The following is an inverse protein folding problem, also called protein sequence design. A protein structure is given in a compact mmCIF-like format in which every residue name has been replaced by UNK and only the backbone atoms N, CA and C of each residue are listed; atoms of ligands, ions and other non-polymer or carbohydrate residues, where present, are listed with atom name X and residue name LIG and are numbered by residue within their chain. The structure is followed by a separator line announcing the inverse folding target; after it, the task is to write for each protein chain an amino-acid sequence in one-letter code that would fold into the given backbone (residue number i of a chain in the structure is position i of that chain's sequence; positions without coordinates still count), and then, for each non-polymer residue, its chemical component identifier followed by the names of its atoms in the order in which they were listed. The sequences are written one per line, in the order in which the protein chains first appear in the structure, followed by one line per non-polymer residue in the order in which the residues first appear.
data_IF_337318637652
#
_entry.id   IF_337318637652
#
_cell.length_a   1.000
_cell.length_b   1.000
_cell.length_c   1.000
_cell.angle_alpha   90.00
_cell.angle_beta   90.00
_cell.angle_gamma   90.00
#
_symmetry.space_group_name_H-M   'P 1'
#
loop_
_entity.id
_entity.type
_entity.pdbx_description
1 polymer ?
#
# COMPACT_ATOMS: atom_id res chain seq x y z
N UNK A 1 -54.88 6.52 -12.47
CA UNK A 1 -54.15 7.23 -12.21
C UNK A 1 -53.28 6.45 -11.59
N UNK A 2 -51.92 5.96 -12.76
CA UNK A 2 -50.97 5.31 -12.25
C UNK A 2 -49.94 6.31 -12.09
N UNK A 3 -49.03 6.75 -11.13
CA UNK A 3 -47.74 7.25 -11.27
C UNK A 3 -47.04 6.55 -10.87
N UNK A 4 -45.36 6.05 -11.60
CA UNK A 4 -44.67 5.35 -11.46
C UNK A 4 -43.56 6.63 -11.18
N UNK A 5 -42.63 6.17 -9.78
CA UNK A 5 -41.34 6.87 -9.64
C UNK A 5 -40.19 7.08 -10.74
N UNK A 6 -39.73 8.28 -11.31
CA UNK A 6 -38.72 8.24 -11.93
C UNK A 6 -37.53 8.13 -11.26
N UNK A 7 -36.79 7.13 -11.88
CA UNK A 7 -35.46 6.23 -11.68
C UNK A 7 -34.60 7.95 -12.18
N UNK A 8 -33.15 7.97 -11.61
CA UNK A 8 -31.89 9.64 -11.93
C UNK A 8 -30.85 8.58 -12.54
N UNK A 9 -30.73 9.12 -13.72
CA UNK A 9 -29.46 8.87 -14.66
C UNK A 9 -28.52 8.69 -13.89
N UNK A 10 -28.05 7.44 -14.05
CA UNK A 10 -26.35 7.17 -13.48
C UNK A 10 -25.51 7.65 -14.80
N UNK A 11 -24.71 8.89 -14.50
CA UNK A 11 -23.79 9.30 -15.73
C UNK A 11 -22.60 8.09 -15.51
N UNK A 12 -22.75 7.07 -16.83
CA UNK A 12 -21.54 5.62 -16.81
C UNK A 12 -20.16 6.84 -16.96
N UNK A 13 -19.06 6.95 -15.64
CA UNK A 13 -17.60 6.83 -15.99
C UNK A 13 -17.47 6.17 -17.47
N UNK A 14 -16.89 6.65 -18.49
CA UNK A 14 -16.56 5.62 -19.44
C UNK A 14 -14.50 6.11 -19.05
N UNK A 15 -14.04 5.22 -18.98
CA UNK A 15 -12.55 5.39 -18.89
C UNK A 15 -12.21 5.78 -20.32
N UNK A 16 -11.69 6.56 -20.50
CA UNK A 16 -10.60 6.49 -22.21
C UNK A 16 -9.87 5.70 -22.14
N UNK A 17 -10.33 4.46 -23.05
CA UNK A 17 -9.01 3.28 -23.89
C UNK A 17 -9.03 4.33 -25.22
N UNK A 18 -7.66 4.74 -25.21
CA UNK A 18 -7.50 5.04 -26.92
C UNK A 18 -7.58 3.98 -27.53
N UNK A 19 -7.77 4.34 -28.90
CA UNK A 19 -7.96 2.91 -30.37
C UNK A 19 -9.49 2.56 -29.85
N UNK A 20 -10.48 3.09 -31.10
CA UNK A 20 -12.10 2.16 -30.91
C UNK A 20 -11.87 1.62 -32.53
N UNK A 21 -12.01 -0.11 -32.27
CA UNK A 21 -12.50 -0.47 -33.31
C UNK A 21 -12.56 -0.13 -34.97
N UNK A 22 -13.30 0.90 -34.83
CA UNK A 22 -13.25 1.63 -36.31
C UNK A 22 -12.23 1.79 -36.91
N UNK A 23 -10.95 1.92 -35.88
CA UNK A 23 -9.21 2.21 -36.52
C UNK A 23 -8.81 1.52 -37.20
N UNK A 24 -9.09 0.13 -36.71
CA UNK A 24 -8.46 -1.00 -37.27
C UNK A 24 -8.89 -1.97 -38.69
N UNK A 25 -10.39 -1.33 -38.96
CA UNK A 25 -10.87 -1.78 -40.18
C UNK A 25 -10.45 -0.70 -41.56
N UNK A 26 -10.14 0.65 -40.91
CA UNK A 26 -9.88 1.63 -41.88
C UNK A 26 -8.02 1.00 -42.90
N UNK A 27 -7.51 0.25 -42.01
CA UNK A 27 -6.27 0.12 -42.21
C UNK A 27 -5.94 -1.72 -43.20
N UNK A 28 -7.31 -1.67 -43.58
CA UNK A 28 -7.05 -3.13 -44.26
C UNK A 28 -8.09 -3.03 -45.96
N UNK A 29 -8.08 -2.06 -46.43
CA UNK A 29 -8.72 -2.12 -47.61
C UNK A 29 -8.00 -1.01 -48.79
N UNK A 30 -6.24 -1.03 -48.64
CA UNK A 30 -5.78 -0.30 -49.33
C UNK A 30 -4.52 -1.04 -49.28
N UNK A 31 -4.38 -2.50 -50.46
CA UNK A 31 -3.13 -3.38 -50.86
C UNK A 31 -3.36 -4.70 -51.91
N UNK A 32 -4.01 -4.08 -53.04
CA UNK A 32 -3.89 -5.33 -53.72
C UNK A 32 -3.12 -4.49 -55.30
N UNK A 33 -2.24 -5.41 -54.99
CA UNK A 33 -0.82 -5.70 -56.24
C UNK A 33 0.29 -5.92 -56.19
N UNK A 34 0.80 -7.00 -56.60
CA UNK A 34 2.15 -7.37 -57.28
C UNK A 34 3.12 -7.36 -56.20
N UNK A 35 3.50 -8.76 -55.34
CA UNK A 35 5.05 -10.06 -56.30
C UNK A 35 6.19 -9.86 -55.74
N UNK A 36 7.10 -10.20 -54.58
CA UNK A 36 7.81 -11.31 -54.92
C UNK A 36 8.75 -11.22 -54.19
N UNK A 37 8.91 -12.18 -52.98
CA UNK A 37 10.03 -12.35 -51.88
C UNK A 37 11.02 -12.00 -51.37
N UNK A 38 10.68 -11.80 -50.09
CA UNK A 38 11.75 -11.54 -48.80
C UNK A 38 11.01 -11.55 -47.54
N UNK A 39 11.28 -13.01 -46.61
CA UNK A 39 10.64 -12.63 -45.17
C UNK A 39 10.35 -11.44 -44.36
N UNK A 40 9.44 -11.26 -43.43
CA UNK A 40 9.48 -10.14 -43.02
C UNK A 40 10.03 -9.96 -41.64
N UNK A 41 10.66 -9.03 -41.33
CA UNK A 41 11.67 -8.41 -40.30
C UNK A 41 10.62 -8.28 -39.62
N UNK A 42 10.46 -8.28 -37.77
CA UNK A 42 9.72 -7.77 -37.55
C UNK A 42 9.70 -5.96 -36.95
N UNK A 43 8.74 -5.16 -36.86
CA UNK A 43 8.61 -3.77 -36.45
C UNK A 43 9.22 -3.22 -35.56
N UNK A 44 9.98 -2.47 -35.29
CA UNK A 44 10.72 -2.17 -34.60
C UNK A 44 9.39 -0.99 -34.24
N UNK A 45 9.38 -1.20 -32.70
CA UNK A 45 8.38 0.00 -31.73
C UNK A 45 9.50 0.93 -31.43
N UNK A 46 8.47 2.39 -31.95
CA UNK A 46 9.89 3.25 -31.59
C UNK A 46 10.33 3.96 -29.93
N UNK A 47 11.53 3.41 -29.98
CA UNK A 47 11.80 3.89 -28.68
C UNK A 47 12.01 4.81 -28.25
N UNK A 48 11.26 5.99 -27.10
CA UNK A 48 11.56 7.11 -26.66
C UNK A 48 13.02 7.31 -26.29
N UNK A 49 13.40 7.78 -27.04
CA UNK A 49 15.04 8.55 -27.08
C UNK A 49 15.42 9.43 -25.91
N UNK A 50 15.09 9.43 -24.22
CA UNK A 50 15.69 10.38 -23.45
C UNK A 50 17.03 10.38 -23.83
N UNK A 51 16.80 11.44 -23.98
CA UNK A 51 18.42 12.30 -23.57
C UNK A 51 18.14 13.57 -22.62
N UNK A 52 18.25 13.76 -21.68
CA UNK A 52 18.79 14.26 -20.58
C UNK A 52 19.71 14.35 -20.06
N UNK A 53 20.52 15.07 -20.50
CA UNK A 53 21.88 15.72 -19.55
C UNK A 53 21.74 16.90 -18.52
N UNK A 54 22.24 16.70 -17.71
CA UNK A 54 22.69 17.31 -16.12
C UNK A 54 21.39 17.80 -15.41
N UNK A 55 21.12 16.98 -14.27
CA UNK A 55 20.66 18.10 -12.76
C UNK A 55 20.15 19.12 -13.17
N UNK A 56 18.55 18.69 -12.50
CA UNK A 56 17.70 19.60 -12.06
C UNK A 56 16.51 18.36 -11.35
N UNK A 57 16.05 18.65 -10.33
CA UNK A 57 14.70 17.86 -9.79
C UNK A 57 13.81 17.24 -10.99
N UNK A 58 13.22 15.84 -11.17
CA UNK A 58 12.55 15.28 -11.58
C UNK A 58 11.12 15.93 -11.59
N UNK A 59 10.77 17.31 -11.46
CA UNK A 59 9.43 17.84 -11.63
C UNK A 59 9.03 17.33 -13.44
N UNK A 60 7.58 16.40 -13.53
CA UNK A 60 6.94 16.65 -14.61
C UNK A 60 5.24 17.03 -14.52
N UNK A 61 4.78 17.35 -15.86
CA UNK A 61 3.53 17.93 -15.64
C UNK A 61 2.38 15.99 -16.02
N UNK A 62 1.43 16.33 -15.28
CA UNK A 62 0.45 15.12 -15.42
C UNK A 62 -0.23 15.34 -16.71
N UNK A 63 -1.74 14.53 -17.03
CA UNK A 63 -2.47 14.74 -18.15
C UNK A 63 -3.36 16.26 -17.64
N UNK A 64 -3.38 16.79 -16.22
CA UNK A 64 -4.07 18.12 -16.26
C UNK A 64 -2.92 19.45 -16.47
N UNK A 65 -1.71 19.28 -16.82
CA UNK A 65 -0.63 20.37 -16.51
C UNK A 65 -0.19 20.45 -15.36
N UNK A 66 -0.41 19.84 -14.00
CA UNK A 66 0.18 19.65 -12.84
C UNK A 66 1.53 19.06 -12.62
N UNK A 67 2.31 20.00 -11.94
CA UNK A 67 3.59 19.41 -11.76
C UNK A 67 3.29 18.14 -10.44
N UNK A 68 4.02 17.27 -10.91
CA UNK A 68 3.83 15.88 -9.79
C UNK A 68 4.96 15.54 -9.96
N UNK A 69 5.57 15.20 -8.71
CA UNK A 69 6.99 14.46 -8.25
C UNK A 69 7.00 12.84 -9.60
N UNK A 70 7.88 12.93 -10.00
CA UNK A 70 7.79 11.50 -10.80
C UNK A 70 8.91 10.67 -10.11
N UNK A 71 8.61 9.79 -10.35
CA UNK A 71 9.96 7.99 -9.96
C UNK A 71 11.35 8.87 -11.04
N UNK A 72 12.44 8.64 -10.13
CA UNK A 72 13.56 8.62 -10.96
C UNK A 72 14.53 7.60 -10.80
N UNK A 73 15.26 6.99 -11.72
CA UNK A 73 16.28 6.44 -11.82
C UNK A 73 17.86 6.56 -12.19
N UNK A 74 18.45 6.04 -11.25
CA UNK A 74 19.87 6.42 -11.98
C UNK A 74 20.28 5.23 -13.38
N UNK A 75 21.42 5.62 -13.86
CA UNK A 75 21.99 5.06 -15.20
C UNK A 75 22.00 3.81 -15.09
N UNK A 76 22.03 3.22 -13.93
CA UNK A 76 22.20 1.69 -13.51
C UNK A 76 20.97 1.04 -13.37
N UNK A 77 19.88 1.60 -13.51
CA UNK A 77 18.37 1.64 -13.45
C UNK A 77 18.05 1.22 -12.01
N UNK A 78 18.33 1.92 -10.87
CA UNK A 78 18.19 1.74 -9.67
C UNK A 78 17.33 3.05 -9.27
N UNK A 79 16.38 3.06 -8.48
CA UNK A 79 15.47 4.47 -8.69
C UNK A 79 15.95 4.74 -7.30
N UNK A 80 15.78 5.88 -7.48
CA UNK A 80 15.91 7.65 -6.01
C UNK A 80 15.19 7.68 -5.94
N UNK A 81 15.43 8.59 -4.16
CA UNK A 81 14.27 9.62 -3.56
C UNK A 81 14.86 10.96 -4.05
N UNK A 82 13.36 11.45 -4.74
CA UNK A 82 13.68 12.91 -5.33
C UNK A 82 14.07 13.95 -3.61
N UNK A 83 13.47 13.87 -2.82
CA UNK A 83 13.27 14.47 -2.00
C UNK A 83 14.26 15.02 -1.14
N UNK A 84 14.44 16.24 -0.74
CA UNK A 84 15.91 16.84 0.02
C UNK A 84 16.19 15.78 1.35
N UNK A 85 14.48 15.81 1.94
CA UNK A 85 14.90 14.82 3.33
C UNK A 85 15.37 13.15 3.22
N UNK A 86 15.56 13.28 2.37
CA UNK A 86 15.88 11.38 1.98
C UNK A 86 17.43 11.95 2.01
N UNK A 87 18.14 11.09 3.44
CA UNK A 87 19.89 10.64 3.43
C UNK A 87 19.66 9.26 3.91
N UNK A 88 20.31 8.23 3.04
CA UNK A 88 20.43 6.56 3.75
C UNK A 88 21.50 6.90 4.55
N UNK A 89 20.96 6.48 5.56
CA UNK A 89 22.01 6.10 6.48
C UNK A 89 23.79 5.38 6.27
N UNK A 90 24.63 6.51 7.18
CA UNK A 90 25.78 5.68 6.51
C UNK A 90 26.00 4.27 6.88
N UNK A 91 27.18 3.69 6.36
CA UNK A 91 27.57 2.44 6.85
C UNK A 91 28.20 2.37 8.14
N UNK A 92 28.83 3.22 8.96
CA UNK A 92 29.09 3.94 10.39
C UNK A 92 27.91 4.07 10.95
N UNK A 93 27.13 4.57 10.93
CA UNK A 93 25.28 4.46 11.76
C UNK A 93 24.87 3.06 11.56
N UNK A 94 24.41 2.40 10.21
CA UNK A 94 24.12 1.35 10.12
C UNK A 94 24.78 -0.16 11.32
N UNK A 95 25.89 0.32 11.27
CA UNK A 95 27.18 -0.57 11.96
C UNK A 95 26.64 -0.27 13.17
N UNK A 96 26.71 0.68 13.53
CA UNK A 96 26.78 1.10 15.00
C UNK A 96 24.95 0.56 15.50
N UNK A 97 23.85 0.87 14.84
CA UNK A 97 22.73 0.82 14.90
C UNK A 97 22.62 -0.85 15.21
N UNK A 98 22.95 -1.91 14.46
CA UNK A 98 22.97 -3.39 14.21
C UNK A 98 23.67 -4.09 15.58
N UNK A 99 25.30 -3.56 16.04
CA UNK A 99 25.64 -3.93 16.59
C UNK A 99 26.13 -3.04 18.09
N UNK A 100 25.65 -1.70 18.39
CA UNK A 100 26.40 -0.89 19.50
C UNK A 100 24.78 -0.11 19.92
N UNK A 101 24.13 0.12 19.32
CA UNK A 101 22.99 0.92 20.15
C UNK A 101 21.93 0.08 20.77
N UNK A 102 21.86 0.32 21.86
CA UNK A 102 21.12 -0.73 22.97
C UNK A 102 19.35 -0.69 22.51
N UNK A 103 19.36 -2.03 22.42
CA UNK A 103 18.02 -2.14 22.24
C UNK A 103 17.01 -1.85 23.53
N UNK A 104 16.04 -0.90 23.22
CA UNK A 104 15.11 -0.61 24.26
C UNK A 104 13.69 -1.08 23.93
N UNK A 105 13.25 -2.58 22.91
CA UNK A 105 12.48 -2.71 23.01
C UNK A 105 11.20 -3.45 24.24
N UNK A 106 12.62 -3.46 24.64
CA UNK A 106 11.84 -4.48 26.04
C UNK A 106 10.20 -5.10 26.01
N UNK A 107 10.15 -6.42 25.03
CA UNK A 107 9.56 -7.58 24.66
C UNK A 107 8.97 -7.92 25.74
N UNK A 108 8.09 -8.54 25.92
CA UNK A 108 7.61 -8.77 27.34
C UNK A 108 7.85 -10.52 27.34
N UNK A 109 8.73 -10.70 28.00
CA UNK A 109 8.95 -12.54 28.32
C UNK A 109 8.15 -13.38 28.65
N UNK A 110 6.86 -13.45 28.85
CA UNK A 110 5.55 -14.16 29.36
C UNK A 110 4.55 -13.56 28.58
N UNK A 111 3.48 -14.87 27.79
CA UNK A 111 2.62 -14.95 27.02
C UNK A 111 1.52 -14.06 27.72
N UNK A 112 1.30 -14.09 29.31
CA UNK A 112 0.25 -13.72 29.45
C UNK A 112 0.53 -11.96 29.97
N UNK A 113 1.62 -11.28 30.07
CA UNK A 113 2.23 -10.10 29.68
C UNK A 113 1.68 -9.35 28.48
N UNK A 114 1.79 -10.05 27.15
CA UNK A 114 1.93 -10.08 25.90
C UNK A 114 0.42 -9.71 25.38
N UNK A 115 -0.52 -11.01 26.48
CA UNK A 115 -1.75 -11.12 26.06
C UNK A 115 -2.75 -9.83 26.49
N UNK A 116 -2.11 -9.76 28.03
CA UNK A 116 -2.54 -8.19 28.68
C UNK A 116 -2.49 -7.39 27.65
N UNK A 117 -1.68 -6.78 27.11
CA UNK A 117 -1.12 -5.28 27.02
C UNK A 117 -1.71 -5.54 25.28
N UNK A 118 -1.23 -6.15 24.46
CA UNK A 118 -1.46 -6.70 22.78
C UNK A 118 -2.45 -8.12 22.85
N UNK A 119 -3.86 -7.96 23.33
CA UNK A 119 -4.46 -8.97 22.78
C UNK A 119 -5.06 -9.48 21.75
N UNK A 120 -5.00 -11.13 21.33
CA UNK A 120 -5.02 -11.72 19.96
C UNK A 120 -6.31 -11.86 19.46
N UNK A 121 -6.82 -11.27 18.98
CA UNK A 121 -9.02 -11.49 18.90
C UNK A 121 -9.26 -11.80 17.75
N UNK A 122 -9.77 -12.31 17.46
CA UNK A 122 -10.47 -13.22 16.41
C UNK A 122 -11.18 -12.29 15.99
N UNK A 123 -10.81 -12.28 14.35
CA UNK A 123 -11.51 -11.47 13.62
C UNK A 123 -12.74 -11.41 12.86
N UNK A 124 -13.50 -10.63 13.22
CA UNK A 124 -15.13 -10.05 12.82
C UNK A 124 -16.22 -11.69 11.67
N UNK A 125 -15.17 -10.75 10.33
CA UNK A 125 -15.57 -12.32 9.76
C UNK A 125 -15.43 -13.87 9.95
N UNK A 126 -14.47 -14.01 11.11
CA UNK A 126 -14.58 -15.57 11.39
C UNK A 126 -15.82 -15.59 11.94
N UNK A 127 -15.70 -14.83 13.09
CA UNK A 127 -16.95 -14.87 14.21
C UNK A 127 -18.56 -14.76 13.76
N UNK A 128 -18.73 -13.69 12.50
CA UNK A 128 -19.56 -13.68 11.37
C UNK A 128 -19.35 -13.68 10.34
N UNK A 129 -19.01 -14.77 9.34
CA UNK A 129 -18.65 -14.58 7.82
C UNK A 129 -19.61 -13.88 6.78
N UNK A 130 -20.97 -13.97 7.29
CA UNK A 130 -21.89 -13.14 6.91
C UNK A 130 -21.64 -11.67 6.55
N UNK A 131 -21.02 -11.22 7.64
CA UNK A 131 -21.24 -9.40 7.70
C UNK A 131 -19.59 -8.76 6.79
N UNK A 132 -18.88 -10.38 6.08
CA UNK A 132 -17.97 -9.69 5.51
C UNK A 132 -18.56 -9.26 3.77
N UNK A 133 -18.51 -8.21 3.28
CA UNK A 133 -18.30 -7.48 1.80
C UNK A 133 -19.79 -7.04 2.37
N UNK A 134 -19.91 -6.75 3.59
CA UNK A 134 -21.60 -6.14 3.55
C UNK A 134 -21.56 -4.85 4.00
N UNK A 135 -20.50 -4.03 4.30
CA UNK A 135 -20.64 -2.39 5.00
C UNK A 135 -21.51 -1.87 3.94
N UNK A 136 -22.36 -1.89 2.89
CA UNK A 136 -23.19 -0.67 2.31
C UNK A 136 -22.08 0.41 1.50
N UNK A 137 -22.43 1.62 1.94
CA UNK A 137 -21.34 2.79 1.64
C UNK A 137 -20.36 3.24 2.28
N UNK A 138 -20.32 2.84 3.87
CA UNK A 138 -20.07 2.51 4.59
C UNK A 138 -18.17 1.49 4.28
N UNK A 139 -17.27 1.46 5.29
CA UNK A 139 -16.43 0.99 5.13
C UNK A 139 -15.79 0.51 6.42
N UNK A 140 -15.17 -1.25 5.85
CA UNK A 140 -15.15 -1.71 7.31
C UNK A 140 -13.03 -2.03 7.13
N UNK A 141 -12.47 -1.79 7.99
CA UNK A 141 -11.26 -2.03 8.41
C UNK A 141 -11.18 -3.33 9.49
N UNK A 142 -9.79 -4.53 9.16
CA UNK A 142 -9.41 -5.22 10.18
C UNK A 142 -8.57 -4.90 10.45
N UNK A 143 -7.11 -5.15 11.27
CA UNK A 143 -5.90 -4.78 11.56
C UNK A 143 -5.21 -6.23 11.44
N UNK A 144 -4.34 -6.92 10.91
CA UNK A 144 -4.09 -8.23 10.69
C UNK A 144 -2.55 -8.38 11.77
N UNK A 145 -1.98 -7.33 11.95
CA UNK A 145 -0.84 -6.99 12.51
C UNK A 145 0.03 -6.24 11.42
N UNK A 146 1.21 -6.05 11.78
CA UNK A 146 1.82 -4.96 11.35
C UNK A 146 1.49 -4.14 10.36
N UNK A 147 1.81 -4.04 9.13
CA UNK A 147 1.57 -3.35 7.50
C UNK A 147 0.20 -3.84 7.09
N UNK A 148 -0.11 -5.11 7.69
CA UNK A 148 -1.28 -5.90 6.78
C UNK A 148 -2.41 -5.74 7.96
N UNK A 149 -3.19 -5.22 6.74
CA UNK A 149 -4.88 -4.48 6.98
C UNK A 149 -5.05 -4.83 5.75
N UNK A 150 -7.12 -5.52 6.95
CA UNK A 150 -8.16 -6.31 5.15
C UNK A 150 -8.95 -4.54 5.34
N UNK A 151 -8.98 -4.09 4.48
CA UNK A 151 -10.65 -2.99 3.94
C UNK A 151 -11.31 -3.60 3.16
N UNK A 152 -12.97 -3.61 3.93
CA UNK A 152 -14.09 -3.90 2.86
C UNK A 152 -14.43 -2.32 2.43
N UNK A 153 -14.20 -2.20 1.26
CA UNK A 153 -15.04 -1.03 0.60
C UNK A 153 -15.66 -1.07 -0.69
N UNK A 154 -16.88 -0.25 -1.22
CA UNK A 154 -17.58 -0.40 -2.62
C UNK A 154 -17.66 -1.57 -3.00
N UNK A 155 -17.43 -2.59 -2.18
CA UNK A 155 -18.35 -3.84 -2.58
C UNK A 155 -16.75 -5.20 -2.80
N UNK A 156 -15.78 -4.21 -2.44
CA UNK A 156 -14.21 -5.49 -2.74
C UNK A 156 -13.91 -5.40 -1.33
N UNK A 157 -12.94 -6.60 -1.24
CA UNK A 157 -12.07 -6.83 0.16
C UNK A 157 -10.47 -6.35 -0.26
N UNK A 158 -9.83 -5.59 0.08
CA UNK A 158 -8.59 -5.42 -0.11
C UNK A 158 -7.54 -5.46 0.86
N UNK A 159 -6.73 -6.83 0.62
CA UNK A 159 -5.67 -6.77 1.56
C UNK A 159 -3.92 -5.95 1.65
N UNK A 160 -3.67 -5.10 2.71
CA UNK A 160 -2.60 -4.54 2.51
C UNK A 160 -1.22 -5.10 2.90
N UNK A 161 0.00 -5.40 2.11
CA UNK A 161 1.08 -5.73 2.64
C UNK A 161 1.21 -7.18 3.68
N UNK A 162 0.95 -8.37 2.74
CA UNK A 162 0.80 -9.61 3.61
C UNK A 162 1.35 -10.10 4.69
N UNK A 163 1.75 -10.62 5.67
CA UNK A 163 2.31 -11.22 6.65
C UNK A 163 1.74 -12.37 7.17
N UNK A 164 1.58 -13.37 6.56
CA UNK A 164 1.65 -14.48 7.77
C UNK A 164 2.38 -15.15 8.34
N UNK A 165 3.81 -14.99 8.13
CA UNK A 165 4.82 -16.14 8.39
C UNK A 165 5.22 -15.67 9.92
N UNK A 166 6.06 -16.09 10.25
CA UNK A 166 6.41 -16.09 11.76
C UNK A 166 7.58 -15.38 11.90
N UNK A 167 8.38 -15.44 10.58
CA UNK A 167 10.07 -14.06 10.41
C UNK A 167 9.66 -13.34 9.21
N UNK A 168 9.77 -12.34 9.37
CA UNK A 168 10.12 -11.39 8.03
C UNK A 168 11.78 -11.54 7.67
N UNK A 169 11.69 -12.51 6.87
CA UNK A 169 13.18 -13.17 6.66
C UNK A 169 13.02 -13.73 5.64
N UNK A 170 14.20 -13.76 4.10
CA UNK A 170 14.67 -15.01 3.14
C UNK A 170 14.43 -16.59 3.49
N UNK A 171 14.93 -16.62 5.18
CA UNK A 171 14.81 -17.93 5.93
C UNK A 171 14.10 -17.71 6.90
N UNK A 172 13.49 -18.92 7.70
CA UNK A 172 12.24 -19.15 8.86
C UNK A 172 13.32 -19.76 10.02
N UNK A 173 14.81 -19.62 9.77
CA UNK A 173 15.40 -19.65 11.12
C UNK A 173 16.30 -18.89 11.44
N UNK A 174 16.86 -17.74 10.30
CA UNK A 174 16.97 -16.59 11.10
C UNK A 174 15.95 -15.18 10.91
N UNK A 175 16.67 -14.03 11.06
CA UNK A 175 15.88 -12.84 11.03
C UNK A 175 14.80 -12.24 12.22
N UNK A 176 14.08 -11.53 11.92
CA UNK A 176 13.11 -10.96 12.99
C UNK A 176 11.91 -11.62 12.57
N UNK A 177 11.74 -12.32 14.39
CA UNK A 177 10.34 -13.18 14.63
C UNK A 177 9.31 -12.28 14.92
N UNK A 178 8.18 -11.97 14.40
CA UNK A 178 7.08 -11.42 15.07
C UNK A 178 6.52 -12.27 16.74
N UNK A 179 6.81 -11.09 17.94
CA UNK A 179 6.31 -11.27 18.92
C UNK A 179 5.21 -11.47 19.47
N UNK A 180 4.11 -11.16 18.24
CA UNK A 180 2.78 -10.92 18.15
C UNK A 180 2.22 -11.61 17.28
N UNK A 181 1.69 -12.87 16.95
CA UNK A 181 1.33 -13.90 15.89
C UNK A 181 0.53 -12.81 15.14
N UNK A 182 0.04 -13.63 13.95
CA UNK A 182 -1.42 -13.11 12.85
C UNK A 182 -2.63 -13.79 13.64
N UNK A 183 -4.02 -13.25 13.55
CA UNK A 183 -5.48 -13.09 14.31
C UNK A 183 -6.02 -14.37 13.07
N UNK A 184 -5.47 -14.11 12.17
CA UNK A 184 -5.89 -15.17 11.45
C UNK A 184 -5.32 -16.85 10.68
N UNK A 185 -5.65 -17.61 9.96
CA UNK A 185 -4.43 -18.06 8.81
C UNK A 185 -5.00 -17.27 7.37
N UNK A 186 -4.00 -17.83 6.19
CA UNK A 186 -4.77 -17.68 5.08
C UNK A 186 -5.91 -18.32 4.44
N UNK A 187 -5.80 -19.47 5.22
CA UNK A 187 -7.53 -20.21 4.88
C UNK A 187 -8.62 -19.54 6.01
N UNK A 188 -8.56 -18.92 6.39
CA UNK A 188 -9.76 -18.14 6.83
C UNK A 188 -9.96 -16.88 6.80
N UNK A 189 -9.33 -16.22 5.94
CA UNK A 189 -9.96 -14.76 4.90
C UNK A 189 -10.59 -15.38 4.17
N UNK A 190 -11.84 -14.07 4.63
CA UNK A 190 -12.62 -14.01 3.02
C UNK A 190 -12.06 -14.06 2.17
N UNK A 191 -13.03 -14.07 0.92
CA UNK A 191 -12.59 -13.45 -0.50
C UNK A 191 -11.73 -12.30 -0.59
N UNK A 192 -10.47 -12.20 -1.44
CA UNK A 192 -9.40 -11.02 -1.49
C UNK A 192 -9.91 -10.80 -2.92
N UNK A 193 -10.25 -9.98 -3.40
CA UNK A 193 -10.39 -9.28 -4.51
C UNK A 193 -8.54 -8.50 -5.19
N UNK A 194 -8.20 -8.12 -4.02
CA UNK A 194 -7.03 -6.75 -4.37
C UNK A 194 -6.06 -7.13 -3.25
N UNK A 195 -5.11 -7.47 -3.57
CA UNK A 195 -3.67 -7.29 -2.97
C UNK A 195 -2.53 -5.91 -3.44
N UNK A 196 -2.67 -5.45 -2.32
CA UNK A 196 -1.64 -4.36 -2.57
C UNK A 196 -0.57 -4.06 -2.21
N UNK A 197 0.78 -4.05 -2.85
CA UNK A 197 2.44 -4.08 -2.09
C UNK A 197 2.56 -2.62 -2.11
N UNK A 198 3.17 -2.67 -1.14
CA UNK A 198 3.69 -1.28 -0.79
C UNK A 198 5.43 -1.19 -1.94
N UNK A 199 6.59 -2.19 -0.93
CA UNK A 199 7.35 -2.19 -1.22
C UNK A 199 7.76 -3.74 -1.25
N UNK A 200 9.42 -3.81 -1.52
CA UNK A 200 9.83 -5.24 -1.07
C UNK A 200 10.52 -6.16 -0.11
N UNK A 201 10.77 -5.18 0.99
CA UNK A 201 10.87 -5.65 2.45
C UNK A 201 10.40 -6.70 2.94
N UNK A 202 10.93 -7.62 3.78
CA UNK A 202 10.69 -9.21 4.14
C UNK A 202 9.57 -9.11 5.03
N UNK A 203 9.02 -7.93 5.62
CA UNK A 203 8.07 -7.54 6.80
C UNK A 203 6.81 -7.19 5.87
N UNK A 204 6.98 -6.45 4.75
CA UNK A 204 5.53 -6.02 3.68
C UNK A 204 5.26 -7.18 2.76
N UNK A 205 6.45 -7.65 1.83
CA UNK A 205 6.26 -8.99 0.77
C UNK A 205 7.18 -10.11 1.20
N UNK A 206 5.96 -11.28 2.40
CA UNK A 206 6.01 -11.85 2.30
C UNK A 206 6.09 -13.21 1.50
N UNK A 207 6.91 -14.04 1.15
CA UNK A 207 6.86 -15.29 -0.16
C UNK A 207 6.14 -16.46 0.32
N UNK A 208 5.67 -16.86 1.71
CA UNK A 208 4.56 -17.67 2.30
C UNK A 208 3.39 -17.46 2.08
N UNK A 209 3.26 -16.05 2.68
CA UNK A 209 1.83 -15.40 2.27
C UNK A 209 1.46 -15.15 0.76
N UNK A 210 1.98 -15.09 0.07
CA UNK A 210 2.07 -15.14 -1.63
C UNK A 210 2.13 -16.44 -1.72
N UNK A 211 2.54 -17.18 -1.50
CA UNK A 211 2.44 -18.79 -1.90
C UNK A 211 1.12 -18.94 -1.33
N UNK A 212 1.00 -19.07 -0.36
CA UNK A 212 -0.29 -19.60 -0.03
C UNK A 212 -2.10 -18.72 -0.56
N UNK A 213 -1.83 -17.19 -0.19
CA UNK A 213 -2.62 -16.83 -0.93
C UNK A 213 -3.00 -17.16 -3.17
N UNK A 214 -2.06 -16.86 -2.93
CA UNK A 214 -1.91 -17.72 -4.51
C UNK A 214 -2.66 -19.15 -5.20
N UNK A 215 -2.25 -19.63 -4.17
CA UNK A 215 -2.74 -21.40 -3.98
C UNK A 215 -4.39 -21.16 -3.53
N UNK A 216 -4.71 -19.92 -2.78
CA UNK A 216 -6.19 -19.99 -2.12
C UNK A 216 -7.23 -19.56 -3.37
N UNK A 217 -6.69 -18.47 -3.93
CA UNK A 217 -7.52 -17.64 -5.09
C UNK A 217 -6.99 -17.74 -6.09
N UNK A 218 -6.11 -17.91 -6.88
CA UNK A 218 -5.20 -18.23 -8.28
C UNK A 218 -5.88 -17.28 -8.89
N UNK A 219 -5.86 -16.58 -10.15
CA UNK A 219 -5.96 -15.73 -11.20
C UNK A 219 -7.31 -15.08 -10.49
N UNK A 220 -7.81 -15.22 -9.96
CA UNK A 220 -9.21 -14.27 -9.38
C UNK A 220 -8.88 -13.41 -8.59
N UNK A 221 -7.72 -13.45 -7.50
CA UNK A 221 -6.95 -12.49 -6.95
C UNK A 221 -5.81 -11.31 -7.78
N UNK A 222 -6.41 -10.58 -7.56
CA UNK A 222 -5.17 -9.28 -8.32
C UNK A 222 -4.22 -8.49 -7.19
N UNK A 223 -3.04 -8.58 -7.69
CA UNK A 223 -1.99 -8.35 -7.23
C UNK A 223 -1.53 -6.55 -7.83
N UNK A 224 -1.58 -5.83 -6.98
CA UNK A 224 -0.61 -4.49 -7.51
C UNK A 224 0.12 -4.34 -6.68
N UNK A 225 1.30 -3.71 -7.36
CA UNK A 225 3.03 -4.07 -7.17
C UNK A 225 3.76 -2.63 -8.01
N UNK A 226 4.37 -2.66 -6.89
CA UNK A 226 5.63 -1.48 -7.26
C UNK A 226 6.16 -1.98 -8.78
N UNK A 227 6.63 -0.76 -9.70
CA UNK A 227 7.43 -1.23 -10.51
C UNK A 227 8.59 -1.91 -10.42
N UNK A 228 8.56 -2.73 -10.75
CA UNK A 228 9.99 -3.57 -11.04
C UNK A 228 9.78 -5.11 -10.58
N UNK A 229 8.09 -5.12 -9.77
CA UNK A 229 8.23 -6.46 -8.80
C UNK A 229 7.25 -7.13 -10.00
N UNK A 230 6.46 -7.14 -10.93
CA UNK A 230 6.24 -8.23 -11.73
C UNK A 230 6.67 -9.38 -11.66
N UNK A 231 7.90 -9.36 -12.25
CA UNK A 231 8.62 -11.14 -12.35
C UNK A 231 8.67 -11.79 -11.26
N UNK A 232 9.16 -11.09 -10.48
CA UNK A 232 9.23 -11.75 -9.34
C UNK A 232 7.86 -12.40 -8.81
N UNK A 233 6.37 -11.20 -8.71
CA UNK A 233 5.40 -12.19 -8.46
C UNK A 233 4.90 -13.16 -9.26
N UNK A 234 5.29 -13.36 -11.01
CA UNK A 234 4.75 -14.15 -11.63
C UNK A 234 5.88 -15.17 -11.44
N UNK A 235 7.07 -15.57 -11.06
CA UNK A 235 8.12 -16.16 -10.30
C UNK A 235 7.32 -17.29 -9.26
N UNK A 236 6.85 -16.39 -8.66
CA UNK A 236 5.82 -17.07 -7.28
C UNK A 236 4.60 -17.74 -7.73
N UNK A 237 4.16 -17.86 -9.07
CA UNK A 237 2.89 -18.16 -10.09
C UNK A 237 1.67 -17.16 -10.36
N UNK A 238 2.24 -16.09 -9.57
CA UNK A 238 1.18 -15.24 -9.60
C UNK A 238 0.79 -14.82 -10.95
N UNK A 239 -0.61 -15.12 -11.55
CA UNK A 239 -0.89 -14.49 -13.20
C UNK A 239 -1.70 -13.19 -13.07
N UNK A 240 -2.16 -13.06 -12.69
CA UNK A 240 -2.88 -11.21 -12.46
C UNK A 240 -2.32 -10.16 -11.81
N UNK A 241 -1.20 -9.88 -11.90
CA UNK A 241 -0.26 -8.61 -11.55
C UNK A 241 -0.19 -7.78 -12.39
N UNK A 242 -1.02 -6.31 -11.82
CA UNK A 242 -0.52 -5.14 -12.15
C UNK A 242 0.67 -4.23 -11.59
N UNK A 243 1.39 -4.16 -12.51
CA UNK A 243 2.65 -3.27 -11.98
C UNK A 243 2.52 -1.50 -12.44
N UNK A 244 2.74 -0.81 -11.43
CA UNK A 244 2.66 0.39 -11.88
C UNK A 244 3.67 1.06 -10.88
N UNK A 245 3.93 2.35 -11.76
CA UNK A 245 4.97 3.30 -11.47
C UNK A 245 3.98 4.49 -10.51
N UNK A 246 4.61 5.33 -10.07
CA UNK A 246 4.15 6.43 -9.37
C UNK A 246 3.07 7.36 -10.24
N UNK A 247 2.15 7.31 -9.83
CA UNK A 247 0.65 8.18 -9.99
C UNK A 247 0.14 7.12 -11.26
N UNK A 248 0.46 6.11 -11.67
CA UNK A 248 -0.53 5.27 -12.46
C UNK A 248 -1.42 4.60 -12.13
N UNK A 249 -2.93 4.32 -12.54
CA UNK A 249 -3.65 3.52 -12.25
C UNK A 249 -3.96 2.90 -12.55
N UNK A 250 -4.78 1.96 -12.30
CA UNK A 250 -5.76 0.59 -12.65
C UNK A 250 -7.31 0.20 -11.60
N UNK A 251 -7.75 -0.30 -12.51
CA UNK A 251 -9.40 -0.74 -11.66
C UNK A 251 -9.15 -1.84 -11.26
N UNK A 252 -9.95 -2.57 -10.42
CA UNK A 252 -10.94 -3.77 -10.17
C UNK A 252 -12.27 -3.66 -9.53
N UNK A 253 -13.23 -4.48 -10.64
CA UNK A 253 -13.60 -4.09 -11.48
C UNK A 253 -14.30 -2.65 -12.30
N UNK A 254 -14.73 -2.04 -12.86
CA UNK A 254 -14.76 -0.60 -14.02
C UNK A 254 -15.05 0.38 -12.51
N UNK A 255 -15.22 0.48 -10.98
CA UNK A 255 -15.77 1.42 -10.26
C UNK A 255 -14.83 1.75 -9.39
N UNK A 256 -13.82 1.24 -8.71
CA UNK A 256 -12.53 1.59 -8.41
C UNK A 256 -11.62 1.37 -8.54
N UNK A 257 -11.03 2.41 -8.68
CA UNK A 257 -9.76 2.91 -8.69
C UNK A 257 -8.48 2.80 -7.63
N UNK A 258 -6.93 2.37 -8.49
CA UNK A 258 -6.05 2.01 -7.43
C UNK A 258 -4.91 3.05 -7.83
N UNK A 259 -4.41 3.95 -7.26
CA UNK A 259 -3.46 4.51 -7.89
C UNK A 259 -2.53 4.17 -6.95
N UNK A 260 -0.95 3.89 -7.76
CA UNK A 260 0.21 3.91 -6.96
C UNK A 260 1.06 5.10 -6.95
N UNK A 261 0.67 5.36 -5.49
CA UNK A 261 1.64 6.93 -5.40
C UNK A 261 3.10 7.30 -4.48
N UNK A 262 3.58 8.38 -4.28
CA UNK A 262 4.96 8.31 -4.34
C UNK A 262 4.81 7.89 -2.77
N UNK A 263 6.38 7.67 -1.65
CA UNK A 263 6.16 7.17 -0.72
C UNK A 263 8.08 7.49 -0.43
N UNK A 264 8.48 7.76 0.73
CA UNK A 264 9.97 7.85 1.38
C UNK A 264 10.50 6.71 1.46
N UNK A 265 11.43 6.05 0.54
CA UNK A 265 11.50 5.01 1.34
C UNK A 265 12.68 3.97 0.18
N UNK A 266 12.73 2.99 0.58
CA UNK A 266 13.81 2.26 -0.10
C UNK A 266 13.34 0.51 -0.40
N UNK A 267 14.32 -0.32 -1.35
CA UNK A 267 13.63 -1.56 -1.17
C UNK A 267 14.88 -2.25 -1.50
N UNK A 268 14.93 -3.42 -0.58
CA UNK A 268 15.93 -4.46 -0.60
C UNK A 268 15.68 -5.96 -0.29
N UNK A 269 15.94 -6.78 -0.95
CA UNK A 269 16.18 -8.33 -0.64
C UNK A 269 17.21 -9.55 -0.60
N UNK A 270 17.86 -8.78 -1.49
CA UNK A 270 19.43 -9.19 -1.84
C UNK A 270 20.50 -8.46 -1.48
N UNK A 271 22.10 -9.18 -1.86
CA UNK A 271 22.77 -8.08 -1.40
C UNK A 271 23.17 -7.17 -2.38
N UNK A 272 22.30 -7.21 -3.73
CA UNK A 272 22.52 -6.64 -5.16
C UNK A 272 21.74 -6.20 -5.30
N UNK A 273 20.28 -6.02 -5.01
CA UNK A 273 19.04 -5.54 -5.84
C UNK A 273 18.68 -4.25 -4.89
N UNK A 274 19.10 -3.54 -4.36
CA UNK A 274 19.02 -2.21 -3.74
C UNK A 274 18.15 -1.50 -4.26
N UNK A 275 16.87 -0.57 -4.80
CA UNK A 275 16.50 0.10 -5.13
C UNK A 275 16.40 -0.33 -6.79
N UNK A 276 15.85 -2.09 -7.25
CA UNK A 276 15.64 -2.01 -8.47
C UNK A 276 14.13 -2.01 -8.60
N UNK A 277 13.54 -2.34 -7.24
CA UNK A 277 11.93 -2.07 -7.48
C UNK A 277 11.75 -0.83 -6.90
N UNK A 278 10.92 -0.25 -7.41
CA UNK A 278 10.48 1.16 -6.87
C UNK A 278 9.39 0.30 -5.37
N UNK A 279 8.90 1.78 -4.52
CA UNK A 279 8.41 1.57 -3.13
C UNK A 279 7.35 2.71 -3.09
N UNK A 280 6.38 2.63 -2.31
CA UNK A 280 5.59 3.56 -2.60
C UNK A 280 3.59 2.98 -1.28
N UNK A 281 3.11 4.50 -1.59
CA UNK A 281 1.67 4.52 -1.21
C UNK A 281 0.97 3.94 -2.28
N UNK A 282 0.05 3.71 -1.96
CA UNK A 282 -1.66 3.33 -2.64
C UNK A 282 -3.02 4.43 -2.16
N UNK A 283 -2.94 4.88 -2.99
CA UNK A 283 -5.06 5.60 -2.64
C UNK A 283 -5.42 4.52 -3.76
N UNK A 284 -6.68 3.91 -3.01
CA UNK A 284 -8.09 3.52 -3.46
C UNK A 284 -9.16 4.47 -3.60
N UNK A 285 -9.59 4.43 -4.82
CA UNK A 285 -11.05 5.54 -5.25
C UNK A 285 -12.31 4.57 -5.72
N UNK A 286 -12.95 4.64 -4.23
CA UNK A 286 -14.37 4.17 -5.26
C UNK A 286 -15.43 5.14 -5.12
N UNK A 287 -16.59 4.65 -5.24
CA UNK A 287 -17.68 5.59 -5.34
C UNK A 287 -18.42 6.00 -4.50
N UNK A 288 -18.12 5.17 -2.80
CA UNK A 288 -18.62 5.99 -1.81
C UNK A 288 -17.44 6.30 -0.96
N UNK A 289 -16.35 5.00 -1.26
CA UNK A 289 -15.16 5.59 0.27
C UNK A 289 -13.66 5.95 -0.69
N UNK A 290 -12.66 6.46 0.35
CA UNK A 290 -11.66 6.49 -0.10
C UNK A 290 -10.64 5.67 0.57
N UNK A 291 -9.76 5.20 0.30
CA UNK A 291 -8.62 4.84 0.87
C UNK A 291 -7.05 4.50 0.92
N UNK A 292 -6.32 5.51 1.96
CA UNK A 292 -4.94 5.68 1.60
C UNK A 292 -4.08 4.75 2.39
N UNK A 293 -3.22 4.18 1.83
CA UNK A 293 -2.12 2.82 2.51
C UNK A 293 -1.34 3.46 2.27
N UNK A 294 -0.33 4.07 3.14
CA UNK A 294 1.14 5.07 3.53
C UNK A 294 2.27 3.96 2.68
N UNK A 295 2.11 2.37 3.17
CA UNK A 295 3.14 1.52 3.20
C UNK A 295 4.31 1.94 4.60
N UNK A 296 5.78 2.06 4.02
CA UNK A 296 6.84 2.01 4.68
C UNK A 296 7.04 3.80 4.50
N UNK A 297 7.55 4.83 4.91
CA UNK A 297 7.95 5.82 4.39
C UNK A 297 8.53 6.91 5.61
N UNK A 298 9.58 8.01 5.30
CA UNK A 298 9.71 8.99 6.11
C UNK A 298 9.05 9.98 5.77
N UNK A 299 8.60 11.08 6.05
CA UNK A 299 8.03 12.28 5.95
C UNK A 299 8.47 13.01 4.95
N UNK A 300 7.66 13.26 3.33
CA UNK A 300 7.83 13.94 2.20
C UNK A 300 6.63 14.74 1.85
N UNK A 301 7.41 15.70 1.48
CA UNK A 301 5.90 16.51 0.48
C UNK A 301 4.94 16.02 -0.23
N UNK A 302 5.04 14.78 -0.63
CA UNK A 302 4.26 14.05 -1.57
C UNK A 302 2.98 13.66 -0.98
N UNK A 303 2.84 13.58 0.84
CA UNK A 303 1.56 13.72 1.19
C UNK A 303 0.54 14.70 0.49
N UNK A 304 0.96 15.75 0.93
CA UNK A 304 0.63 17.17 0.58
C UNK A 304 -0.39 17.19 -1.20
N UNK A 305 0.64 16.61 -2.10
CA UNK A 305 0.64 16.33 -3.24
C UNK A 305 -0.79 15.10 -3.59
N UNK A 306 -0.95 14.45 -3.09
CA UNK A 306 -1.62 13.22 -2.86
C UNK A 306 -3.06 13.71 -2.21
N UNK A 307 -2.70 14.89 -0.88
CA UNK A 307 -4.38 14.75 -0.37
C UNK A 307 -5.01 16.49 -1.10
N UNK A 308 -3.96 17.22 -2.07
CA UNK A 308 -4.35 18.20 -2.96
C UNK A 308 -5.30 16.91 -4.33
N UNK A 309 -4.59 16.14 -4.97
CA UNK A 309 -5.38 15.26 -5.88
C UNK A 309 -6.84 14.15 -5.07
N UNK A 310 -6.58 13.84 -4.34
CA UNK A 310 -7.21 12.05 -3.85
C UNK A 310 -7.80 12.74 -2.81
N UNK A 311 -7.86 13.70 -1.95
CA UNK A 311 -8.26 13.62 -0.48
C UNK A 311 -9.30 14.43 -1.23
N UNK A 312 -10.50 14.48 0.11
CA UNK A 312 -10.14 13.87 1.44
C UNK A 312 -10.30 12.09 1.37
N UNK A 313 -9.61 11.95 2.14
CA UNK A 313 -9.80 10.50 2.25
C UNK A 313 -10.71 9.75 3.69
N UNK A 314 -11.30 9.02 3.25
CA UNK A 314 -12.26 8.38 5.05
C UNK A 314 -11.38 7.74 5.45
N UNK A 315 -10.31 6.82 5.22
CA UNK A 315 -9.55 6.03 6.27
C UNK A 315 -8.34 5.96 5.29
N UNK A 316 -7.03 6.64 5.96
CA UNK A 316 -5.56 5.70 5.89
C UNK A 316 -4.97 5.33 7.08
N UNK A 317 -4.05 4.39 6.43
CA UNK A 317 -3.93 3.64 7.58
C UNK A 317 -2.28 3.55 7.35
N UNK A 318 -1.63 4.26 8.15
CA UNK A 318 -0.47 5.06 8.34
C UNK A 318 0.49 4.24 9.33
N UNK A 319 1.96 4.49 8.84
CA UNK A 319 2.60 3.59 9.60
C UNK A 319 2.85 4.90 11.42
N UNK A 320 3.30 3.93 12.19
CA UNK A 320 3.50 4.97 14.10
C UNK A 320 5.05 4.04 14.42
N UNK A 321 5.62 3.07 14.10
CA UNK A 321 6.45 2.65 14.57
C UNK A 321 7.69 2.12 14.03
N UNK A 322 8.98 1.62 14.12
CA UNK A 322 10.56 1.28 13.66
C UNK A 322 11.28 2.87 13.34
N UNK A 323 10.84 4.00 14.41
CA UNK A 323 11.77 5.27 14.28
C UNK A 323 12.64 5.24 15.05
N UNK A 324 13.05 4.57 15.98
CA UNK A 324 14.26 4.70 16.81
C UNK A 324 15.66 3.43 16.26
N UNK A 325 16.39 4.40 16.08
CA UNK A 325 16.94 5.63 16.44
C UNK A 325 16.85 6.55 15.40
N UNK A 326 16.68 8.22 15.50
CA UNK A 326 16.05 9.61 14.77
C UNK A 326 16.89 9.15 13.77
N UNK A 327 17.86 9.48 14.43
CA UNK A 327 19.52 9.73 13.15
C UNK A 327 19.61 8.39 12.23
N UNK A 328 18.92 7.65 12.24
CA UNK A 328 19.34 6.61 10.96
C UNK A 328 18.14 6.18 10.49
N UNK A 329 16.74 6.19 11.53
CA UNK A 329 15.39 5.35 10.81
C UNK A 329 14.76 7.23 10.33
N UNK A 330 14.84 8.27 10.33
CA UNK A 330 14.23 9.44 10.24
C UNK A 330 13.81 9.60 8.82
N UNK A 331 15.14 9.08 7.88
CA UNK A 331 14.77 9.37 6.39
C UNK A 331 13.89 7.86 5.84
N UNK A 332 13.57 6.82 6.51
CA UNK A 332 13.19 5.71 6.13
C UNK A 332 11.71 5.29 6.60
N UNK A 333 11.20 5.99 8.13
CA UNK A 333 10.38 5.89 8.31
C UNK A 333 10.24 6.77 9.98
N UNK A 334 8.81 7.26 9.53
CA UNK A 334 8.09 8.39 10.70
C UNK A 334 7.49 8.16 12.00
N UNK A 335 8.14 8.90 12.89
CA UNK A 335 7.11 8.81 13.85
C UNK A 335 6.38 9.20 14.00
N UNK A 336 5.75 9.15 15.47
CA UNK A 336 4.36 9.38 15.72
C UNK A 336 3.76 10.67 14.92
N UNK A 337 4.40 11.50 15.49
CA UNK A 337 4.66 12.92 15.42
C UNK A 337 4.31 13.37 13.84
N UNK A 338 5.34 12.96 13.30
CA UNK A 338 5.21 12.68 11.55
C UNK A 338 4.23 12.08 11.02
N UNK A 339 3.22 10.64 11.44
CA UNK A 339 2.58 10.47 11.14
C UNK A 339 1.27 10.98 11.05
N UNK A 340 1.21 11.63 12.57
CA UNK A 340 0.48 12.97 12.59
C UNK A 340 -0.02 14.13 11.29
N UNK A 341 1.45 14.43 10.68
CA UNK A 341 1.31 15.26 9.69
C UNK A 341 0.75 14.74 8.40
N UNK A 342 1.43 13.37 8.43
CA UNK A 342 0.94 12.72 6.93
C UNK A 342 -0.78 12.81 7.11
N UNK A 343 -1.71 12.25 8.23
CA UNK A 343 -2.64 12.34 8.08
C UNK A 343 -3.48 13.58 7.99
N UNK A 344 -3.31 14.59 8.59
CA UNK A 344 -3.35 16.22 7.87
C UNK A 344 -3.07 16.13 6.09
N UNK A 345 -1.81 16.26 6.21
CA UNK A 345 -1.34 16.20 4.70
C UNK A 345 -1.91 15.54 3.30
N UNK A 346 -2.69 14.59 4.02
CA UNK A 346 -3.81 13.51 2.70
C UNK A 346 -5.07 13.92 2.99
N UNK A 347 -5.41 14.65 4.15
CA UNK A 347 -6.48 15.03 4.35
C UNK A 347 -7.69 14.27 5.02
N UNK A 348 -6.77 12.88 5.62
CA UNK A 348 -7.71 11.88 5.67
C UNK A 348 -8.78 12.23 7.10
N UNK A 349 -9.90 11.94 7.05
CA UNK A 349 -11.07 11.96 7.65
C UNK A 349 -10.34 11.14 9.31
N UNK A 350 -10.28 9.56 8.69
CA UNK A 350 -9.92 8.77 9.67
C UNK A 350 -8.55 8.08 9.54
N UNK A 351 -7.68 7.48 10.59
CA UNK A 351 -6.90 7.01 10.48
C UNK A 351 -6.32 6.13 11.59
N UNK A 352 -6.06 4.74 10.81
CA UNK A 352 -5.53 3.62 11.17
C UNK A 352 -3.91 3.03 11.45
N UNK A 353 -3.75 3.10 12.80
CA UNK A 353 -1.74 3.28 13.08
C UNK A 353 -1.43 1.44 12.72
N UNK A 354 -0.51 1.59 11.76
CA UNK A 354 -0.21 0.07 11.50
C UNK A 354 1.33 0.05 11.65
N UNK A 355 1.92 -0.80 11.79
CA UNK A 355 3.61 -1.05 11.92
C UNK A 355 4.14 -1.30 13.10
N UNK A 356 3.41 -1.19 13.95
CA UNK A 356 3.76 -1.44 15.67
C UNK A 356 3.45 -2.48 16.35
N UNK A 357 3.56 -2.97 17.29
CA UNK A 357 3.18 -4.11 18.33
C UNK A 357 2.87 -5.07 17.76
N UNK A 358 4.26 -5.48 16.35
CA UNK A 358 4.14 -6.67 15.74
C UNK A 358 5.26 -7.67 15.52
N UNK A 359 6.23 -6.79 15.08
CA UNK A 359 8.00 -7.21 14.89
C UNK A 359 8.98 -6.15 15.86
N UNK A 360 9.94 -6.35 16.80
CA UNK A 360 10.92 -5.67 16.92
C UNK A 360 11.81 -5.23 15.66
N UNK A 361 11.82 -4.30 14.61
CA UNK A 361 12.31 -3.68 13.84
C UNK A 361 13.25 -2.49 14.33
N UNK A 362 13.33 -1.80 15.32
CA UNK A 362 14.06 -0.84 15.64
C UNK A 362 13.88 -1.04 17.42
N UNK A 363 14.34 -0.05 17.47
CA UNK A 363 14.90 0.35 19.39
C UNK A 363 13.63 0.70 20.29
N UNK A 364 12.81 1.62 19.60
CA UNK A 364 12.04 2.12 20.55
C UNK A 364 10.65 1.02 21.43
N UNK A 365 10.54 1.24 22.80
CA UNK A 365 9.52 0.36 23.72
C UNK A 365 8.45 0.04 22.89
N UNK A 366 7.91 -1.18 22.92
CA UNK A 366 7.10 -1.78 22.44
C UNK A 366 5.76 -1.19 22.27
N UNK A 367 5.47 -0.40 23.57
CA UNK A 367 3.91 0.56 23.53
C UNK A 367 4.05 1.56 23.42
N UNK A 368 5.15 2.13 23.58
CA UNK A 368 5.69 3.98 23.12
C UNK A 368 4.83 4.17 21.77
N UNK A 369 4.83 3.90 20.50
CA UNK A 369 3.92 4.21 19.89
C UNK A 369 2.59 4.51 19.51
N UNK A 370 1.37 4.10 20.42
CA UNK A 370 0.34 4.50 20.54
C UNK A 370 0.54 5.76 22.28
N UNK A 371 1.45 5.56 22.65
CA UNK A 371 1.02 6.90 23.60
C UNK A 371 1.54 8.27 22.51
N UNK A 372 2.94 8.14 22.16
CA UNK A 372 3.11 9.19 21.48
C UNK A 372 2.34 9.82 20.49
N UNK A 373 1.34 8.60 19.49
CA UNK A 373 0.30 9.10 18.46
C UNK A 373 -0.56 9.72 19.50
N UNK A 374 -1.13 9.69 20.95
CA UNK A 374 -2.08 10.40 21.37
C UNK A 374 -1.59 11.51 21.11
N UNK A 375 -0.38 11.91 22.44
CA UNK A 375 -0.25 13.03 22.55
C UNK A 375 0.19 14.00 21.34
N UNK A 376 0.62 13.32 19.61
CA UNK A 376 1.30 14.44 19.28
C UNK A 376 -0.47 14.62 18.24
N UNK A 377 -1.60 13.89 18.52
CA UNK A 377 -2.79 14.07 18.42
C UNK A 377 -3.78 15.27 19.04
N UNK A 378 -3.63 15.20 20.87
CA UNK A 378 -3.60 15.94 21.67
C UNK A 378 -2.72 17.58 20.97
N UNK A 379 -1.49 17.13 20.69
CA UNK A 379 -0.65 18.31 21.25
C UNK A 379 -0.99 19.25 19.26
N UNK A 380 -1.78 18.42 18.76
CA UNK A 380 -2.16 19.47 17.10
C UNK A 380 -3.44 19.80 17.27
N UNK A 381 -4.26 19.53 18.37
CA UNK A 381 -5.56 20.15 18.60
C UNK A 381 -6.75 19.26 18.08
N UNK A 382 -6.06 17.52 17.85
CA UNK A 382 -7.20 17.00 16.82
C UNK A 382 -7.48 15.95 17.86
N UNK A 383 -8.60 15.43 17.60
CA UNK A 383 -9.61 14.69 18.14
C UNK A 383 -9.05 13.24 17.89
N UNK A 384 -7.99 12.20 19.10
CA UNK A 384 -7.68 11.22 19.14
C UNK A 384 -8.68 9.97 18.56
N UNK A 385 -9.93 10.32 18.96
CA UNK A 385 -10.74 9.22 17.77
C UNK A 385 -10.25 9.25 15.98
N UNK A 386 -10.24 10.40 15.63
CA UNK A 386 -9.85 10.22 14.26
C UNK A 386 -8.49 9.65 13.80
N UNK A 387 -7.34 9.20 14.31
CA UNK A 387 -6.46 8.48 14.14
C UNK A 387 -6.15 7.49 15.42
N UNK A 388 -6.53 6.39 14.75
CA UNK A 388 -7.01 4.89 16.25
C UNK A 388 -6.07 3.86 16.18
N UNK A 389 -5.94 3.11 16.75
CA UNK A 389 -4.91 1.90 17.02
C UNK A 389 -6.03 0.95 17.18
N UNK A 390 -6.16 -0.41 16.91
CA UNK A 390 -6.70 -1.38 16.75
C UNK A 390 -5.81 -2.44 17.47
N UNK A 391 -6.73 -3.89 18.25
CA UNK A 391 -5.67 -4.22 18.51
C UNK A 391 -5.68 -5.43 17.74
N UNK A 392 -4.99 -6.57 17.95
CA UNK A 392 -4.07 -7.78 16.49
C UNK A 392 -6.05 -8.35 16.25
N UNK A 393 -6.42 -8.23 15.21
CA UNK A 393 -7.92 -8.69 14.72
C UNK A 393 -8.69 -8.31 15.36
N UNK A 394 -8.90 -6.75 15.79
CA UNK A 394 -10.00 -6.00 16.02
C UNK A 394 -10.91 -5.47 14.21
N UNK A 395 -11.66 -5.09 14.21
CA UNK A 395 -12.16 -4.70 13.23
C UNK A 395 -13.12 -3.38 13.92
N UNK A 396 -13.33 -2.74 12.88
CA UNK A 396 -13.98 -1.29 13.09
C UNK A 396 -14.44 -0.47 11.21
N UNK A 397 -15.99 -0.87 11.95
CA UNK A 397 -17.21 0.23 10.38
C UNK A 397 -16.69 1.52 10.36
N UNK A 398 -16.51 1.89 9.59
CA UNK A 398 -16.50 3.81 9.34
C UNK A 398 -17.82 3.87 8.37
N UNK A 399 -18.56 4.95 8.63
CA UNK A 399 -19.61 5.40 7.33
C UNK A 399 -20.62 4.18 7.27
N UNK A 400 -21.56 4.68 6.13
CA UNK A 400 -23.21 3.64 5.99
C UNK A 400 -23.84 4.37 7.07
N UNK A 401 -25.33 4.24 6.64
CA UNK A 401 -26.80 4.24 7.20
C UNK A 401 -26.68 3.42 8.42
N UNK A 402 -26.43 3.92 9.88
CA UNK A 402 -26.75 2.76 10.73
C UNK A 402 -28.54 2.26 10.23
N UNK A 403 -28.52 0.80 9.76
CA UNK A 403 -29.98 0.84 9.67
C UNK A 403 -30.62 0.61 10.85
N UNK A 404 -31.42 1.67 10.93
CA UNK A 404 -32.38 2.27 12.50
C UNK A 404 -32.42 1.14 13.17
N UNK A 405 -32.01 0.59 14.75
CA UNK A 405 -32.36 0.28 15.40
C UNK A 405 -33.46 0.48 16.25
N UNK A 406 -34.66 -0.06 15.70
CA UNK A 406 -36.00 0.39 16.42
C UNK A 406 -36.12 -0.88 17.09
N UNK A 407 -36.32 -1.00 18.20
CA UNK A 407 -37.15 -1.50 19.18
C UNK A 407 -36.72 -0.37 20.34
#
# INVERSE_FOLDING_TARGET
TETQPKTPNSKQCRCRSTISEQELEAMAEQGEARGTGEEPRTPNTPSLNHRGTGGTFGEGQDVKGEVITRSTREKNGRFTNPWPTWHYPSSASLLRFYLLDKDHSNLPRSKEELDRELPLLKPSFIQSPEVSGTVGSGLRVTWLGHASVLVEMDGLVILTDPIFSQRASPFQFMGPKRFRGPPCTVDQLPKVDAVLISHTHYDHLDVGSVSSLNKRFGAELRWFVPLGLQGWMQSCGCKNVIELDWWEESCVPDKVMFVFTPAQHWCKRTPTDDNRVLWGSWSVLGPCNRFFFAGDTGYCSSFQEIGRRFGPFDLAAISIGAYLPRDVMKSLHVDPEEAVEIHKDVKAKHSLAIHWGTFALAHEFYLEPPVRLREAMEKNGLNVEHFFVLNHGESRVMGGEREGGGV
#
